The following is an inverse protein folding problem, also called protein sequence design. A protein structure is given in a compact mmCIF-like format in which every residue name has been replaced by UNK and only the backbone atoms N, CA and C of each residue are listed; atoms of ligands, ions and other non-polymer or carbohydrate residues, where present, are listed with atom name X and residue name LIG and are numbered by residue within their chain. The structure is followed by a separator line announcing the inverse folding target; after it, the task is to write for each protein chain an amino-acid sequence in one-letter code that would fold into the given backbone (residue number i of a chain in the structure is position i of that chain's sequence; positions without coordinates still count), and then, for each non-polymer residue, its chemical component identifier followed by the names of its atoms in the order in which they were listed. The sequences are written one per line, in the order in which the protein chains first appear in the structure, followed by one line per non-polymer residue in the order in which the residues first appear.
data_IF_426220394233
#
_entry.id   IF_426220394233
#
_cell.length_a   1.000
_cell.length_b   1.000
_cell.length_c   1.000
_cell.angle_alpha   90.00
_cell.angle_beta   90.00
_cell.angle_gamma   90.00
#
_symmetry.space_group_name_H-M   'P 1'
#
loop_
_entity.id
_entity.type
_entity.pdbx_description
1 polymer ?
#
# COMPACT_ATOMS: atom_id res chain seq x y z
N UNK A 1 8.93 3.29 -15.07
CA UNK A 1 8.32 2.97 -13.73
C UNK A 1 8.61 1.67 -13.13
N UNK A 2 8.60 1.19 -12.49
CA UNK A 2 7.86 -0.52 -12.20
C UNK A 2 6.99 -0.38 -11.07
N UNK A 3 6.53 -1.50 -11.63
CA UNK A 3 4.96 -1.48 -10.87
C UNK A 3 5.17 -2.27 -9.84
N UNK A 4 4.25 -1.72 -8.41
CA UNK A 4 4.21 -2.60 -7.12
C UNK A 4 2.87 -2.77 -6.49
N UNK A 5 2.69 -3.33 -5.62
CA UNK A 5 1.52 -3.74 -4.90
C UNK A 5 1.56 -3.08 -3.84
N UNK A 6 0.25 -2.25 -3.30
CA UNK A 6 0.80 -1.69 -1.99
C UNK A 6 -0.82 -2.43 -1.81
N UNK A 7 -0.21 -2.41 -0.14
CA UNK A 7 -0.94 -2.62 0.74
C UNK A 7 -1.27 -2.14 2.03
N UNK A 8 -2.50 -2.10 2.35
CA UNK A 8 -3.10 -1.62 3.66
C UNK A 8 -3.71 -2.24 4.80
N UNK A 9 -3.24 -2.39 5.51
CA UNK A 9 -2.88 -3.59 6.84
C UNK A 9 -4.55 -2.74 8.12
N UNK A 10 -5.18 -3.35 8.54
CA UNK A 10 -5.81 -3.19 9.49
C UNK A 10 -5.44 -3.08 10.56
N UNK A 11 -5.64 -1.70 11.49
CA UNK A 11 -4.78 -1.47 12.49
C UNK A 11 -4.80 -2.65 13.82
N UNK A 12 -5.94 -3.36 14.35
CA UNK A 12 -6.34 -4.00 14.96
C UNK A 12 -7.42 -5.11 14.45
N UNK A 13 -7.32 -6.37 15.02
CA UNK A 13 -8.30 -7.38 15.10
C UNK A 13 -10.25 -7.00 15.06
N UNK A 14 -10.45 -5.77 15.35
CA UNK A 14 -11.58 -5.39 15.30
C UNK A 14 -12.27 -4.91 13.80
N UNK A 15 -11.37 -4.98 13.07
CA UNK A 15 -11.98 -5.23 11.59
C UNK A 15 -12.76 -3.64 11.20
N UNK A 16 -12.49 -2.91 11.18
CA UNK A 16 -13.58 -1.91 10.89
C UNK A 16 -13.00 -1.47 9.40
N UNK A 17 -12.07 -1.69 9.12
CA UNK A 17 -11.14 -1.72 8.15
C UNK A 17 -10.50 -2.87 7.44
N UNK A 18 -10.75 -3.37 6.36
CA UNK A 18 -10.78 -4.62 5.37
C UNK A 18 -9.25 -4.18 5.24
N UNK A 19 -8.54 -5.31 4.99
CA UNK A 19 -7.09 -5.16 3.99
C UNK A 19 -7.36 -5.10 2.64
N UNK A 20 -6.94 -3.84 2.42
CA UNK A 20 -6.66 -3.48 1.20
C UNK A 20 -5.45 -3.37 -0.10
N UNK A 21 -5.43 -3.65 -1.23
CA UNK A 21 -4.94 -3.48 -2.15
C UNK A 21 -4.56 -3.18 -3.34
N UNK A 22 -3.83 -2.45 -4.01
CA UNK A 22 -3.91 -1.53 -4.84
C UNK A 22 -2.67 -1.72 -5.93
N UNK A 23 -2.45 -1.95 -7.07
CA UNK A 23 -1.36 -1.31 -7.61
C UNK A 23 -0.91 -0.10 -8.00
N UNK A 24 0.25 0.49 -8.24
CA UNK A 24 0.69 1.57 -8.71
C UNK A 24 1.59 1.59 -9.60
N UNK A 25 2.19 2.34 -9.95
CA UNK A 25 3.20 2.29 -10.87
C UNK A 25 4.28 3.75 -9.81
N UNK A 26 5.94 3.15 -9.50
CA UNK A 26 6.79 4.04 -9.09
C UNK A 26 7.98 3.81 -8.87
N UNK A 27 8.51 4.96 -8.63
CA UNK A 27 10.39 4.42 -9.29
C UNK A 27 11.09 3.67 -8.41
N UNK A 28 10.56 3.76 -6.99
CA UNK A 28 11.39 3.19 -5.83
C UNK A 28 10.21 2.82 -4.93
N UNK A 29 10.75 2.43 -3.66
CA UNK A 29 9.85 2.10 -2.48
C UNK A 29 9.41 3.13 -2.16
N UNK A 30 10.17 4.02 -1.86
CA UNK A 30 9.85 5.84 -1.15
C UNK A 30 8.79 6.07 -1.81
N UNK A 31 8.54 6.09 -3.39
CA UNK A 31 7.80 6.75 -3.74
C UNK A 31 6.28 5.94 -3.77
N UNK A 32 6.75 4.39 -3.78
CA UNK A 32 5.67 3.47 -3.77
C UNK A 32 4.81 4.09 -2.56
N UNK A 33 5.61 3.89 -0.95
CA UNK A 33 4.56 4.07 0.24
C UNK A 33 3.82 5.49 0.16
N UNK A 34 4.67 6.57 -0.46
CA UNK A 34 3.81 7.57 -0.33
C UNK A 34 2.54 7.67 -1.21
N UNK A 35 2.64 7.01 -2.31
CA UNK A 35 1.51 6.76 -3.09
C UNK A 35 0.19 5.97 -2.26
N UNK A 36 0.82 4.75 -1.07
CA UNK A 36 0.02 3.83 -0.80
C UNK A 36 -0.89 4.58 0.39
N UNK A 37 -0.01 5.83 1.08
CA UNK A 37 -0.74 6.34 2.05
C UNK A 37 -1.64 7.35 1.48
N UNK A 38 -1.37 8.13 0.39
CA UNK A 38 -2.15 9.23 -0.54
C UNK A 38 -3.82 7.93 -0.61
N UNK A 39 -3.14 6.58 -1.16
CA UNK A 39 -4.63 6.26 -1.59
C UNK A 39 -5.36 5.28 -0.52
N UNK A 40 -4.84 5.27 0.98
CA UNK A 40 -5.20 4.40 2.47
C UNK A 40 -4.98 5.53 3.39
N UNK A 41 -5.86 6.60 3.29
CA UNK A 41 -4.99 7.90 4.20
C UNK A 41 -5.96 7.35 5.79
N UNK A 42 -7.00 6.35 5.47
CA UNK A 42 -7.63 6.11 7.16
C UNK A 42 -6.64 5.15 7.50
N UNK A 43 -5.76 4.74 6.85
CA UNK A 43 -5.17 3.10 7.74
C UNK A 43 -3.72 3.72 7.98
N UNK A 44 -3.41 2.81 9.37
CA UNK A 44 -2.17 3.05 9.90
C UNK A 44 -1.04 2.63 9.62
N UNK A 45 -0.84 1.90 8.49
CA UNK A 45 -0.17 0.73 8.71
C UNK A 45 -0.21 0.73 6.70
N UNK A 46 1.08 0.66 6.16
CA UNK A 46 0.54 0.51 4.63
C UNK A 46 2.28 -0.57 4.27
N UNK A 47 2.32 -0.98 3.35
CA UNK A 47 3.34 -1.56 2.90
C UNK A 47 3.76 -1.55 1.51
N UNK A 48 4.54 -1.86 0.62
CA UNK A 48 4.90 -1.46 -0.83
C UNK A 48 5.43 -2.70 -1.10
N UNK A 49 4.95 -3.54 -2.39
CA UNK A 49 5.60 -4.70 -2.65
C UNK A 49 6.11 -4.34 -4.30
N UNK A 50 7.27 -4.84 -4.72
CA UNK A 50 7.86 -5.10 -6.14
C UNK A 50 6.90 -6.00 -6.86
N UNK A 51 6.60 -5.49 -8.08
CA UNK A 51 6.12 -7.04 -9.00
C UNK A 51 7.07 -7.08 -10.07
N UNK A 52 7.81 -8.28 -9.63
CA UNK A 52 8.54 -8.79 -10.60
C UNK A 52 7.95 -10.05 -11.79
N UNK A 53 8.10 -9.77 -13.00
CA UNK A 53 7.71 -10.36 -14.05
C UNK A 53 8.24 -10.88 -14.83
#
# INVERSE_FOLDING_TARGET
MKRWTIVAYPECDEGYLPRQEAEVYAKDWNEAIGKAWREFPEYHEVGAYEVTE
#
